data_IF_455674748354
#
_entry.id   IF_455674748354
#
_cell.length_a   1.000
_cell.length_b   1.000
_cell.length_c   1.000
_cell.angle_alpha   90.00
_cell.angle_beta   90.00
_cell.angle_gamma   90.00
#
_symmetry.space_group_name_H-M   'P 1'
#
loop_
_entity.id
_entity.type
_entity.pdbx_description
1 polymer ?
#
# COMPACT_ATOMS: atom_id res chain seq x y z
N UNK A 1 16.02 -49.10 62.06
CA UNK A 1 16.07 -49.17 60.79
C UNK A 1 17.72 -48.89 60.00
N UNK A 2 18.26 -48.95 59.16
CA UNK A 2 20.11 -48.92 59.60
C UNK A 2 20.04 -47.38 58.37
N UNK A 3 20.15 -46.36 58.50
CA UNK A 3 20.01 -45.50 57.83
C UNK A 3 21.76 -45.35 56.85
N UNK A 4 22.52 -46.13 57.27
CA UNK A 4 23.95 -46.15 56.62
C UNK A 4 23.67 -46.31 54.53
N UNK A 5 22.58 -47.10 54.54
CA UNK A 5 22.46 -47.45 52.54
C UNK A 5 22.15 -45.98 52.31
N UNK A 6 20.93 -45.38 52.92
CA UNK A 6 20.54 -44.38 52.76
C UNK A 6 21.05 -42.93 52.80
N UNK A 7 22.05 -42.78 52.74
CA UNK A 7 23.07 -41.78 53.51
C UNK A 7 24.38 -42.18 52.22
N UNK A 8 24.40 -43.45 51.96
CA UNK A 8 25.38 -43.99 50.63
C UNK A 8 24.83 -43.62 49.38
N UNK A 9 23.67 -43.82 49.48
CA UNK A 9 22.69 -43.19 48.26
C UNK A 9 22.83 -42.16 47.86
N UNK A 10 22.64 -41.13 49.09
CA UNK A 10 22.49 -39.76 48.77
C UNK A 10 23.69 -39.27 48.21
N UNK A 11 25.00 -39.24 48.98
CA UNK A 11 25.65 -39.48 48.10
C UNK A 11 26.05 -39.61 46.80
N UNK A 12 25.73 -40.57 46.54
CA UNK A 12 25.48 -41.34 45.36
C UNK A 12 25.09 -40.41 44.16
N UNK A 13 23.77 -40.33 45.08
CA UNK A 13 22.46 -39.10 44.15
C UNK A 13 23.94 -37.35 43.80
N UNK A 14 24.57 -37.02 44.91
CA UNK A 14 24.48 -35.63 44.91
C UNK A 14 25.97 -35.74 44.04
N UNK A 15 26.90 -36.82 43.78
CA UNK A 15 28.20 -36.92 43.15
C UNK A 15 27.60 -37.07 41.81
N UNK A 16 26.59 -38.05 41.36
CA UNK A 16 25.81 -38.33 40.33
C UNK A 16 24.89 -36.65 39.29
N UNK A 17 24.43 -36.28 40.52
CA UNK A 17 23.89 -34.61 40.63
C UNK A 17 24.91 -33.39 40.00
N UNK A 18 26.38 -33.91 40.54
CA UNK A 18 27.05 -32.42 40.32
C UNK A 18 27.82 -33.51 39.33
N UNK A 19 28.33 -34.31 39.09
CA UNK A 19 29.14 -34.79 37.60
C UNK A 19 27.53 -34.52 36.21
N UNK A 20 26.69 -34.39 35.99
CA UNK A 20 25.53 -33.87 35.27
C UNK A 20 25.30 -32.43 35.29
N UNK A 21 25.60 -31.73 36.74
CA UNK A 21 25.63 -29.87 36.31
C UNK A 21 27.36 -29.81 35.72
N UNK A 22 28.31 -30.46 36.06
CA UNK A 22 29.37 -29.44 36.01
C UNK A 22 30.21 -30.47 34.75
N UNK A 23 29.73 -31.50 34.21
CA UNK A 23 30.19 -31.92 33.02
C UNK A 23 29.40 -32.20 32.18
N UNK A 24 28.31 -32.59 31.71
CA UNK A 24 27.43 -32.96 30.62
C UNK A 24 26.49 -32.22 30.19
N UNK A 25 25.98 -30.92 31.45
CA UNK A 25 25.19 -29.87 30.74
C UNK A 25 26.10 -28.84 30.07
N UNK A 26 27.58 -28.66 30.45
CA UNK A 26 28.12 -27.68 29.76
C UNK A 26 28.85 -29.13 28.28
N UNK A 27 29.24 -30.33 28.24
CA UNK A 27 29.16 -30.49 27.05
C UNK A 27 28.39 -30.30 26.19
N UNK A 28 26.71 -30.92 26.61
CA UNK A 28 25.93 -30.33 25.70
C UNK A 28 25.46 -29.12 25.22
N UNK A 29 25.84 -28.08 25.87
CA UNK A 29 25.34 -27.11 25.06
C UNK A 29 26.71 -26.80 24.43
N UNK A 30 27.80 -27.59 24.51
CA UNK A 30 28.77 -26.98 23.70
C UNK A 30 28.86 -27.60 22.61
N UNK A 31 28.22 -28.78 22.35
CA UNK A 31 27.72 -30.15 21.33
C UNK A 31 26.74 -29.38 20.46
N UNK A 32 25.73 -28.85 20.64
CA UNK A 32 24.72 -28.02 19.99
C UNK A 32 24.74 -26.89 19.83
N UNK A 33 25.87 -26.31 20.50
CA UNK A 33 26.50 -25.05 19.68
C UNK A 33 27.39 -25.18 19.04
N UNK A 34 28.05 -26.36 18.74
CA UNK A 34 29.32 -26.19 17.38
C UNK A 34 28.35 -27.09 16.30
N UNK A 35 27.08 -28.01 16.68
CA UNK A 35 26.23 -28.79 15.89
C UNK A 35 25.12 -26.88 15.23
N UNK A 36 25.02 -25.76 15.72
CA UNK A 36 24.34 -25.51 15.51
C UNK A 36 25.17 -24.04 14.70
N UNK A 37 26.41 -23.75 14.94
CA UNK A 37 27.69 -23.34 14.39
C UNK A 37 27.88 -23.39 13.12
N UNK A 38 27.98 -25.19 12.72
CA UNK A 38 27.71 -25.79 11.50
C UNK A 38 27.40 -25.49 10.40
N UNK A 39 25.99 -25.45 10.89
CA UNK A 39 24.54 -25.58 9.73
C UNK A 39 24.41 -24.02 10.04
N UNK A 40 24.50 -23.26 10.60
CA UNK A 40 24.91 -21.62 10.41
C UNK A 40 25.89 -21.60 9.62
N UNK A 41 25.33 -20.50 8.40
CA UNK A 41 26.33 -19.22 7.35
C UNK A 41 27.44 -18.52 8.43
N UNK A 42 26.68 -17.85 9.22
CA UNK A 42 27.59 -16.45 9.75
C UNK A 42 27.29 -17.06 11.24
N UNK A 43 28.78 -16.41 11.77
CA UNK A 43 28.85 -16.82 13.15
C UNK A 43 28.90 -15.98 14.65
N UNK A 44 27.44 -14.73 14.04
CA UNK A 44 26.79 -13.93 14.54
C UNK A 44 25.21 -13.85 14.53
N UNK A 45 24.79 -13.17 15.45
CA UNK A 45 22.91 -12.76 15.17
C UNK A 45 23.07 -11.92 14.39
N UNK A 46 22.03 -11.51 13.31
CA UNK A 46 21.28 -10.36 13.06
C UNK A 46 21.56 -9.14 13.25
N UNK A 47 21.39 -9.22 14.86
CA UNK A 47 21.02 -7.68 15.44
C UNK A 47 22.88 -7.26 15.98
N UNK A 48 23.66 -8.04 15.41
CA UNK A 48 25.41 -7.80 15.77
C UNK A 48 25.82 -7.14 14.79
N UNK A 49 25.05 -6.92 13.54
CA UNK A 49 25.23 -6.50 12.01
C UNK A 49 25.25 -5.22 11.97
N UNK A 50 26.64 -4.55 12.09
CA UNK A 50 26.82 -2.85 11.42
C UNK A 50 26.99 -2.36 10.31
N UNK A 51 27.45 -3.79 9.33
CA UNK A 51 27.88 -3.52 8.12
C UNK A 51 28.31 -4.42 7.47
N UNK A 52 28.01 -4.05 6.22
CA UNK A 52 27.94 -4.85 5.15
C UNK A 52 28.57 -4.24 3.59
N UNK A 53 29.52 -5.20 2.94
CA UNK A 53 29.80 -4.69 1.85
C UNK A 53 29.45 -5.79 0.89
N UNK A 54 28.92 -5.70 -0.51
CA UNK A 54 28.38 -6.43 -1.29
C UNK A 54 29.45 -5.95 -3.05
N UNK A 55 30.47 -7.11 -3.05
CA UNK A 55 30.80 -7.14 -4.56
C UNK A 55 29.96 -7.95 -5.40
N UNK A 56 29.64 -7.29 -6.77
CA UNK A 56 29.28 -8.04 -7.58
C UNK A 56 29.65 -7.67 -9.42
N UNK A 57 29.47 -8.55 -10.12
CA UNK A 57 29.46 -7.57 -11.57
C UNK A 57 29.33 -6.41 -11.96
N UNK A 58 28.43 -6.06 -11.23
CA UNK A 58 27.65 -4.77 -11.55
C UNK A 58 28.45 -3.81 -10.90
N UNK A 59 29.49 -4.01 -9.61
CA UNK A 59 29.86 -3.23 -8.69
C UNK A 59 30.05 -3.31 -7.35
N UNK A 60 30.44 -2.49 -6.67
CA UNK A 60 30.31 -2.90 -5.62
C UNK A 60 29.59 -1.61 -4.54
N UNK A 61 28.67 -2.25 -3.47
CA UNK A 61 27.82 -1.03 -2.32
C UNK A 61 28.60 -1.44 -1.37
N UNK A 62 28.33 -0.52 -0.51
CA UNK A 62 29.12 -0.84 0.97
C UNK A 62 27.91 0.00 1.53
N UNK A 63 26.94 -0.44 2.80
CA UNK A 63 26.74 -0.01 3.91
C UNK A 63 26.75 -0.22 4.86
N UNK A 64 26.26 0.69 5.62
CA UNK A 64 26.32 0.89 7.20
C UNK A 64 25.26 1.00 8.03
N UNK A 65 24.81 0.57 9.24
CA UNK A 65 24.02 0.95 9.96
C UNK A 65 24.84 2.24 11.00
N UNK A 66 24.00 3.42 10.84
CA UNK A 66 24.45 4.58 11.65
C UNK A 66 23.78 5.11 12.83
N UNK A 67 24.26 5.77 13.77
CA UNK A 67 23.34 6.13 14.74
C UNK A 67 21.72 5.98 14.44
N UNK A 68 21.03 6.00 15.47
CA UNK A 68 19.51 5.79 15.31
C UNK A 68 19.43 4.69 13.98
N UNK A 69 20.09 3.98 14.08
CA UNK A 69 19.25 2.37 13.83
C UNK A 69 18.89 3.03 12.07
N UNK A 70 19.25 3.25 11.39
CA UNK A 70 18.72 3.82 10.19
C UNK A 70 20.53 2.97 8.95
N UNK A 71 20.09 2.67 8.01
CA UNK A 71 20.87 2.07 7.18
C UNK A 71 21.77 2.92 5.56
N UNK A 72 22.65 3.02 5.79
CA UNK A 72 23.21 4.28 4.51
C UNK A 72 23.77 3.20 3.56
N UNK A 73 24.36 3.64 2.88
CA UNK A 73 24.87 3.49 1.51
C UNK A 73 26.05 4.26 1.78
N UNK A 74 27.50 3.68 1.94
CA UNK A 74 28.81 4.69 2.32
C UNK A 74 29.46 4.92 0.83
N UNK A 75 29.54 3.83 0.32
CA UNK A 75 29.99 3.55 -1.29
C UNK A 75 28.84 3.16 -1.88
N UNK A 76 29.12 3.67 -3.73
CA UNK A 76 30.30 4.45 -4.17
C UNK A 76 29.67 5.63 -3.50
N UNK A 77 28.42 5.86 -3.36
CA UNK A 77 27.91 7.53 -2.90
C UNK A 77 26.91 7.15 -1.56
N UNK A 78 27.25 8.57 -0.83
CA UNK A 78 26.66 8.59 0.64
C UNK A 78 24.87 8.97 0.15
N UNK A 79 23.86 8.08 0.61
CA UNK A 79 23.01 7.91 0.74
C UNK A 79 22.34 7.32 1.44
N UNK A 80 20.74 7.32 1.85
CA UNK A 80 20.23 6.56 2.16
C UNK A 80 19.82 4.92 1.51
N UNK A 81 19.50 3.61 2.33
CA UNK A 81 19.63 2.37 2.17
C UNK A 81 18.36 2.14 2.03
N UNK A 82 17.85 1.50 1.28
CA UNK A 82 16.43 0.54 1.35
C UNK A 82 16.57 -0.47 2.63
N UNK A 83 15.90 0.29 3.58
CA UNK A 83 15.91 -1.26 4.83
C UNK A 83 15.55 -2.41 4.64
N UNK A 84 14.23 -2.04 4.05
CA UNK A 84 13.77 -3.58 3.63
C UNK A 84 14.60 -4.53 2.60
N UNK A 85 15.40 -4.23 1.71
CA UNK A 85 16.44 -4.31 1.02
C UNK A 85 17.78 -4.79 1.93
N UNK A 86 18.31 -3.94 2.66
CA UNK A 86 19.42 -4.41 3.57
C UNK A 86 18.60 -5.54 4.34
N UNK A 87 17.67 -5.17 5.09
CA UNK A 87 17.24 -6.84 6.13
C UNK A 87 17.17 -7.70 5.57
N UNK A 88 16.62 -7.72 4.03
CA UNK A 88 16.33 -8.91 3.49
C UNK A 88 17.56 -9.68 3.02
N UNK A 89 18.84 -8.63 2.25
CA UNK A 89 19.99 -9.71 2.29
C UNK A 89 20.48 -10.78 3.98
N UNK A 90 20.35 -9.40 4.88
CA UNK A 90 20.93 -9.84 6.21
C UNK A 90 20.21 -11.45 6.31
N UNK A 91 18.89 -11.52 6.36
CA UNK A 91 17.53 -12.47 7.15
C UNK A 91 18.44 -13.37 5.75
N UNK A 92 18.94 -13.23 4.71
CA UNK A 92 19.22 -14.20 3.66
C UNK A 92 20.45 -14.77 4.23
N UNK A 93 21.24 -14.18 4.44
CA UNK A 93 22.88 -14.52 5.49
C UNK A 93 22.37 -15.34 6.66
N UNK A 94 21.71 -14.84 6.92
CA UNK A 94 21.60 -15.38 9.13
C UNK A 94 20.46 -16.47 8.94
N UNK A 95 19.46 -16.88 8.22
CA UNK A 95 18.21 -17.97 7.97
C UNK A 95 19.68 -18.85 6.77
N UNK A 96 20.49 -18.90 6.07
CA UNK A 96 21.04 -19.63 5.25
C UNK A 96 21.44 -20.91 5.97
N UNK A 97 21.18 -22.06 5.58
CA UNK A 97 21.91 -23.15 6.19
C UNK A 97 23.01 -23.83 5.27
N UNK A 98 24.00 -24.47 6.08
CA UNK A 98 25.09 -25.21 5.68
C UNK A 98 24.83 -26.38 5.45
N UNK A 99 24.06 -26.88 4.57
CA UNK A 99 23.77 -28.08 4.07
C UNK A 99 24.37 -29.37 3.89
N UNK A 100 26.10 -29.16 3.59
CA UNK A 100 26.87 -30.22 3.27
C UNK A 100 27.95 -29.04 3.58
N UNK A 101 29.43 -29.78 3.85
CA UNK A 101 30.52 -29.21 3.97
C UNK A 101 31.18 -29.73 3.30
N UNK A 102 31.79 -29.22 2.05
CA UNK A 102 32.46 -30.15 1.26
C UNK A 102 34.19 -30.10 1.80
N UNK A 103 34.35 -31.30 1.85
CA UNK A 103 35.60 -32.14 2.47
C UNK A 103 36.74 -31.71 1.22
N UNK A 104 38.06 -31.92 1.67
CA UNK A 104 38.75 -32.36 0.55
C UNK A 104 39.62 -31.20 -0.50
N UNK A 105 38.62 -30.44 -0.48
CA UNK A 105 39.14 -29.54 -1.53
C UNK A 105 40.29 -28.53 -1.65
N UNK A 106 41.14 -28.62 -0.31
CA UNK A 106 42.42 -28.23 -0.54
C UNK A 106 42.69 -26.19 -1.11
N UNK A 107 43.38 -26.46 -2.18
CA UNK A 107 43.29 -24.93 -3.39
C UNK A 107 42.46 -25.44 -4.19
N UNK A 108 41.85 -26.27 -4.62
CA UNK A 108 40.92 -26.21 -5.69
C UNK A 108 39.83 -25.26 -5.93
N UNK A 109 39.45 -24.04 -5.98
CA UNK A 109 38.31 -23.59 -5.82
C UNK A 109 37.56 -23.34 -6.96
N UNK A 110 37.97 -23.14 -8.27
CA UNK A 110 37.79 -23.51 -9.54
C UNK A 110 36.36 -24.39 -9.89
N UNK A 111 36.35 -25.42 -9.56
CA UNK A 111 35.33 -26.21 -9.47
C UNK A 111 33.96 -26.03 -9.22
N UNK A 112 34.06 -24.82 -8.30
CA UNK A 112 32.76 -24.13 -7.72
C UNK A 112 32.52 -23.39 -8.04
N UNK A 113 33.19 -22.66 -8.91
CA UNK A 113 33.08 -21.05 -9.07
C UNK A 113 33.53 -19.81 -7.73
N UNK A 114 34.34 -20.63 -7.30
CA UNK A 114 34.89 -20.02 -6.14
C UNK A 114 36.55 -19.15 -6.53
N UNK A 115 37.02 -19.45 -7.49
CA UNK A 115 38.15 -18.48 -7.97
C UNK A 115 37.92 -17.05 -8.27
N UNK A 116 36.90 -17.71 -9.20
CA UNK A 116 36.28 -15.76 -9.12
C UNK A 116 34.95 -15.67 -8.82
N UNK A 117 34.61 -15.53 -7.74
CA UNK A 117 33.19 -16.24 -6.96
C UNK A 117 32.12 -14.47 -7.72
N UNK A 118 30.86 -14.80 -8.15
CA UNK A 118 30.21 -14.18 -8.57
C UNK A 118 29.34 -12.95 -7.44
N UNK A 119 29.75 -13.38 -6.18
CA UNK A 119 29.48 -12.54 -4.98
C UNK A 119 30.41 -12.41 -4.15
N UNK A 120 30.61 -11.33 -3.64
CA UNK A 120 31.39 -11.47 -2.72
C UNK A 120 30.65 -10.10 -1.64
N UNK A 121 30.34 -10.95 -0.38
CA UNK A 121 29.96 -10.68 0.83
C UNK A 121 30.42 -10.04 2.46
N UNK A 122 31.17 -9.18 2.41
CA UNK A 122 31.36 -8.50 3.71
C UNK A 122 30.86 -8.17 4.75
N UNK A 123 30.82 -9.01 6.15
CA UNK A 123 29.77 -8.47 6.84
C UNK A 123 30.32 -8.25 8.20
N UNK A 124 30.30 -7.24 8.90
CA UNK A 124 31.25 -6.33 10.00
C UNK A 124 29.77 -6.49 10.99
N UNK A 125 29.86 -7.12 12.01
CA UNK A 125 29.00 -7.24 13.45
C UNK A 125 30.25 -7.23 14.73
N UNK A 126 29.90 -6.08 15.46
CA UNK A 126 30.40 -6.35 16.96
C UNK A 126 31.98 -6.30 16.74
N UNK A 127 32.71 -5.73 16.00
CA UNK A 127 34.17 -5.33 16.00
C UNK A 127 34.75 -6.94 15.33
N UNK A 128 33.96 -7.65 14.71
CA UNK A 128 34.13 -8.85 13.94
C UNK A 128 33.71 -8.47 12.49
N UNK A 129 34.55 -9.12 11.97
CA UNK A 129 33.92 -9.50 10.32
C UNK A 129 34.48 -10.79 9.72
N UNK A 130 33.61 -10.99 8.44
CA UNK A 130 33.40 -12.39 7.87
C UNK A 130 33.02 -12.19 6.56
N UNK A 131 33.41 -13.06 5.28
CA UNK A 131 33.14 -13.09 4.53
C UNK A 131 32.60 -13.95 3.60
N UNK A 132 31.75 -13.58 2.96
CA UNK A 132 30.97 -15.04 1.99
C UNK A 132 31.12 -15.06 0.85
N UNK A 133 31.95 -15.65 0.36
CA UNK A 133 32.18 -15.79 -1.19
C UNK A 133 31.47 -16.63 -1.78
N UNK A 134 30.63 -16.34 -2.41
CA UNK A 134 29.28 -17.41 -3.26
C UNK A 134 29.54 -17.18 -4.80
N UNK A 135 29.78 -19.13 -5.12
CA UNK A 135 30.09 -19.85 -6.40
C UNK A 135 28.76 -19.97 -7.20
N UNK A 136 29.40 -21.02 -7.81
CA UNK A 136 27.98 -21.68 -8.63
C UNK A 136 26.99 -22.51 -8.06
N UNK A 137 26.19 -22.33 -9.04
CA UNK A 137 24.90 -23.71 -8.11
C UNK A 137 25.47 -25.24 -8.04
N UNK A 138 24.72 -25.27 -6.98
CA UNK A 138 25.17 -26.76 -6.49
C UNK A 138 24.24 -27.78 -7.11
N UNK A 139 24.57 -29.39 -7.23
CA UNK A 139 23.61 -30.23 -7.72
C UNK A 139 22.61 -30.25 -7.67
N UNK A 140 22.01 -29.96 -6.77
CA UNK A 140 20.49 -29.24 -6.28
C UNK A 140 20.13 -28.07 -6.81
N UNK A 141 18.84 -27.71 -7.28
CA UNK A 141 18.10 -26.50 -7.97
C UNK A 141 18.76 -25.82 -7.14
N UNK A 142 18.10 -25.59 -6.08
CA UNK A 142 18.47 -24.34 -4.74
C UNK A 142 19.36 -24.66 -3.82
N UNK A 143 20.55 -25.02 -4.43
CA UNK A 143 22.01 -24.74 -3.72
C UNK A 143 23.23 -24.51 -4.22
N UNK A 144 24.05 -23.35 -3.54
CA UNK A 144 25.31 -22.75 -3.55
C UNK A 144 26.17 -23.02 -3.18
N UNK A 145 26.98 -23.52 -4.10
CA UNK A 145 28.93 -23.17 -3.27
C UNK A 145 29.03 -21.71 -2.53
N UNK A 146 29.47 -21.86 -1.73
CA UNK A 146 29.73 -20.57 -0.72
C UNK A 146 31.15 -20.90 0.13
N UNK A 147 32.18 -20.12 -0.05
CA UNK A 147 33.57 -19.76 0.66
C UNK A 147 33.39 -19.09 1.96
N UNK A 148 33.53 -20.04 3.08
CA UNK A 148 33.14 -18.78 4.02
C UNK A 148 34.93 -18.30 4.82
N UNK A 149 35.28 -17.05 4.23
CA UNK A 149 36.72 -16.46 4.92
C UNK A 149 36.59 -17.30 6.26
N UNK A 150 36.04 -17.07 7.35
CA UNK A 150 36.40 -17.54 9.01
C UNK A 150 37.14 -18.67 9.05
N UNK A 151 36.78 -19.76 8.47
CA UNK A 151 37.27 -21.30 8.35
C UNK A 151 37.95 -21.95 7.18
N UNK A 152 38.11 -20.99 6.48
CA UNK A 152 38.27 -21.02 5.14
C UNK A 152 37.75 -22.60 4.52
N UNK A 153 36.32 -22.41 4.46
CA UNK A 153 35.47 -23.91 3.99
C UNK A 153 34.43 -23.84 2.52
N UNK A 154 34.46 -24.37 2.26
CA UNK A 154 33.71 -24.99 0.80
C UNK A 154 32.41 -25.00 1.98
N UNK A 155 31.29 -24.60 1.06
CA UNK A 155 30.04 -24.89 1.94
C UNK A 155 29.14 -25.24 1.00
N UNK A 156 28.00 -26.42 0.94
CA UNK A 156 26.92 -26.34 0.38
C UNK A 156 25.59 -25.90 0.55
N UNK A 157 24.81 -24.24 0.43
CA UNK A 157 23.96 -23.98 1.24
C UNK A 157 22.91 -24.33 0.45
N UNK A 158 21.69 -23.56 1.08
CA UNK A 158 20.48 -23.40 1.04
C UNK A 158 20.01 -22.47 0.32
N UNK A 159 20.88 -21.12 -0.01
CA UNK A 159 20.66 -19.88 -0.37
C UNK A 159 19.91 -20.07 -1.49
N UNK A 160 19.27 -18.93 -1.65
CA UNK A 160 18.34 -18.84 -3.04
C UNK A 160 19.27 -17.81 -4.39
N UNK A 161 19.81 -18.37 -5.13
CA UNK A 161 20.45 -17.29 -5.97
C UNK A 161 20.00 -15.97 -6.12
N UNK A 162 18.89 -15.63 -6.46
CA UNK A 162 18.39 -14.82 -7.01
C UNK A 162 18.07 -13.27 -5.22
N UNK A 163 18.58 -13.91 -4.20
CA UNK A 163 19.05 -12.86 -3.52
C UNK A 163 20.60 -12.31 -3.27
N UNK A 164 21.26 -12.69 -4.13
CA UNK A 164 22.63 -12.60 -4.26
C UNK A 164 23.32 -12.16 -5.42
N UNK A 165 22.76 -12.99 -6.28
CA UNK A 165 23.48 -12.36 -7.95
C UNK A 165 22.63 -11.28 -8.05
N UNK A 166 23.17 -10.59 -9.16
CA UNK A 166 22.58 -9.34 -9.66
C UNK A 166 22.09 -8.20 -8.88
N UNK A 167 22.81 -8.03 -7.71
CA UNK A 167 22.46 -6.88 -6.63
C UNK A 167 23.02 -5.60 -7.09
N UNK A 168 22.68 -4.66 -7.05
CA UNK A 168 23.24 -3.35 -7.93
C UNK A 168 23.18 -2.50 -6.97
N UNK A 169 23.95 -1.17 -7.04
CA UNK A 169 23.64 0.13 -6.37
C UNK A 169 22.06 0.23 -5.85
N UNK A 170 21.59 0.72 -7.17
CA UNK A 170 19.79 0.87 -7.19
C UNK A 170 19.64 -0.14 -6.59
N UNK A 171 19.70 -1.44 -6.30
CA UNK A 171 18.91 -2.69 -5.22
C UNK A 171 18.64 -2.02 -3.92
N UNK A 172 19.99 -1.58 -3.31
CA UNK A 172 19.77 -1.03 -1.96
C UNK A 172 19.72 0.08 -2.03
N UNK A 173 19.44 1.15 -2.92
CA UNK A 173 19.40 2.30 -3.12
C UNK A 173 17.53 2.55 -2.37
N UNK A 174 17.11 3.87 -1.59
CA UNK A 174 15.76 3.94 -1.36
C UNK A 174 15.51 4.56 -2.95
N UNK A 175 13.95 4.19 -3.06
CA UNK A 175 13.33 3.78 -4.40
C UNK A 175 11.88 4.97 -4.01
N UNK A 176 11.67 5.16 -3.00
CA UNK A 176 10.58 6.29 -2.59
C UNK A 176 10.79 7.50 -2.67
N UNK A 177 9.67 8.20 -3.45
CA UNK A 177 10.12 9.90 -3.48
C UNK A 177 9.44 10.57 -2.32
N UNK A 178 8.26 10.43 -2.08
CA UNK A 178 7.44 10.58 -0.82
C UNK A 178 7.45 10.18 0.39
N UNK A 179 7.62 10.17 1.72
CA UNK A 179 7.53 9.52 2.66
C UNK A 179 6.69 10.10 4.02
N UNK A 180 5.43 9.40 3.90
CA UNK A 180 4.81 10.40 4.78
C UNK A 180 3.83 8.55 4.79
N UNK A 181 3.13 9.21 6.38
CA UNK A 181 1.98 8.36 6.46
C UNK A 181 0.45 8.78 6.27
N UNK A 182 -0.13 7.87 5.56
CA UNK A 182 -1.50 8.75 4.89
C UNK A 182 -2.61 9.52 6.03
N UNK A 183 -2.39 8.92 7.31
CA UNK A 183 -2.98 9.42 8.08
C UNK A 183 -3.16 10.87 9.02
N UNK A 184 -1.61 11.09 8.80
CA UNK A 184 -0.68 12.31 8.98
C UNK A 184 -0.93 12.97 7.61
N UNK A 185 -1.67 13.02 6.90
CA UNK A 185 -1.28 13.96 5.82
C UNK A 185 -2.74 14.66 5.84
N UNK A 186 -2.73 16.43 6.02
CA UNK A 186 -3.43 16.58 6.26
C UNK A 186 -4.35 17.87 4.89
N UNK A 187 -3.10 17.78 3.79
CA UNK A 187 -3.65 18.45 2.78
C UNK A 187 -2.83 18.20 1.70
N UNK A 188 -3.61 18.10 0.61
CA UNK A 188 -3.10 17.51 -0.61
C UNK A 188 -3.14 18.56 -1.62
N UNK A 189 -2.22 18.83 -2.39
CA UNK A 189 -2.13 20.03 -3.30
C UNK A 189 -1.78 19.24 -4.47
N UNK A 190 -2.23 19.20 -5.59
CA UNK A 190 -2.41 18.97 -6.77
C UNK A 190 -2.45 20.12 -8.14
N UNK A 191 -1.02 20.24 -8.03
CA UNK A 191 -0.88 21.72 -9.15
C UNK A 191 -0.68 20.89 -10.82
N UNK A 192 -1.40 21.38 -11.71
CA UNK A 192 -1.68 21.24 -13.36
C UNK A 192 -1.26 22.64 -14.12
N UNK A 193 -0.64 22.58 -15.38
CA UNK A 193 -0.72 23.35 -16.00
C UNK A 193 -1.59 24.34 -16.34
N UNK A 194 -2.93 23.70 -16.20
CA UNK A 194 -4.16 24.98 -16.25
C UNK A 194 -5.29 24.61 -15.23
N UNK A 195 -4.90 24.46 -13.50
CA UNK A 195 -5.80 24.37 -12.50
C UNK A 195 -5.25 23.84 -11.52
N UNK A 196 -5.75 24.15 -10.73
CA UNK A 196 -5.06 23.38 -9.26
C UNK A 196 -6.55 22.60 -8.49
N UNK A 197 -6.16 21.53 -7.74
CA UNK A 197 -6.90 20.96 -6.58
C UNK A 197 -6.36 20.54 -5.28
N UNK A 198 -7.04 21.22 -4.45
CA UNK A 198 -6.95 21.27 -3.14
C UNK A 198 -7.31 20.35 -1.91
N UNK A 199 -7.26 19.26 -1.61
CA UNK A 199 -8.09 18.78 -0.88
C UNK A 199 -7.43 18.52 0.55
N UNK A 200 -8.25 18.99 1.62
CA UNK A 200 -8.26 19.06 3.01
C UNK A 200 -8.35 17.45 4.00
N UNK A 201 -7.91 17.76 5.09
CA UNK A 201 -8.36 16.20 5.58
C UNK A 201 -8.86 17.01 6.64
N UNK A 202 -10.30 17.05 6.88
CA UNK A 202 -11.19 16.68 8.03
C UNK A 202 -11.20 16.52 9.00
N UNK A 203 -10.64 15.27 9.00
CA UNK A 203 -11.15 13.96 10.29
C UNK A 203 -10.11 14.22 11.13
N UNK A 204 -9.53 15.35 11.93
CA UNK A 204 -8.79 15.62 12.97
C UNK A 204 -9.43 15.10 13.79
N UNK A 205 -9.47 14.02 14.88
CA UNK A 205 -9.91 13.76 16.06
C UNK A 205 -10.89 12.74 15.64
N UNK A 206 -11.20 12.22 14.57
CA UNK A 206 -12.43 11.65 14.13
C UNK A 206 -11.65 9.87 13.56
N UNK A 207 -12.71 8.59 13.97
CA UNK A 207 -12.19 7.30 13.43
C UNK A 207 -12.46 7.10 12.02
N UNK A 208 -12.70 7.77 11.18
CA UNK A 208 -12.71 7.88 9.81
C UNK A 208 -12.74 9.51 8.60
N UNK A 209 -11.25 9.35 7.82
CA UNK A 209 -10.65 10.01 6.90
C UNK A 209 -12.50 10.96 6.44
N UNK A 210 -12.11 11.95 6.38
CA UNK A 210 -13.20 12.92 5.85
C UNK A 210 -12.32 13.93 4.84
N UNK A 211 -11.92 13.94 3.59
CA UNK A 211 -11.67 14.66 2.75
C UNK A 211 -12.70 15.23 1.96
N UNK A 212 -12.10 16.73 1.70
CA UNK A 212 -13.09 17.71 1.11
C UNK A 212 -11.90 18.40 0.12
N UNK A 213 -12.41 18.38 -0.86
CA UNK A 213 -12.15 19.70 -1.78
C UNK A 213 -12.26 21.05 -1.23
N UNK A 214 -11.18 22.12 -1.28
CA UNK A 214 -11.17 23.43 -0.90
C UNK A 214 -10.63 24.36 -2.09
N UNK A 215 -10.28 24.02 -3.11
CA UNK A 215 -10.15 24.53 -4.36
C UNK A 215 -10.22 23.37 -5.74
N UNK A 216 -10.88 23.69 -6.56
CA UNK A 216 -11.40 25.12 -7.57
C UNK A 216 -12.67 25.60 -6.90
N UNK A 217 -13.14 24.49 -5.94
CA UNK A 217 -14.65 24.68 -5.35
C UNK A 217 -14.80 23.88 -4.28
N UNK A 218 -15.53 24.85 -3.11
CA UNK A 218 -15.91 23.88 -1.92
C UNK A 218 -16.83 22.96 -2.37
N UNK A 219 -16.57 21.60 -2.18
CA UNK A 219 -17.04 20.10 -2.12
C UNK A 219 -16.24 19.05 -1.29
N UNK A 220 -17.63 18.04 -1.09
CA UNK A 220 -17.15 16.86 -0.80
C UNK A 220 -16.07 16.29 -1.55
N UNK A 221 -15.16 15.12 -1.41
CA UNK A 221 -14.59 14.32 -1.82
C UNK A 221 -14.66 13.08 -1.53
N UNK A 222 -14.16 11.80 -3.36
CA UNK A 222 -14.64 10.72 -2.74
C UNK A 222 -13.61 10.33 -2.22
N UNK A 223 -13.91 9.76 -0.75
CA UNK A 223 -12.65 9.34 0.08
C UNK A 223 -12.11 8.20 -0.21
N UNK A 224 -12.51 7.28 -1.84
CA UNK A 224 -12.44 5.83 -2.18
C UNK A 224 -11.00 6.60 -3.17
N UNK A 225 -11.49 7.51 -3.91
CA UNK A 225 -10.57 7.84 -5.13
C UNK A 225 -9.86 8.79 -4.31
N UNK A 226 -9.71 9.63 -2.99
CA UNK A 226 -8.70 10.16 -2.41
C UNK A 226 -7.68 8.94 -1.89
N UNK A 227 -8.23 8.10 -1.12
CA UNK A 227 -7.92 6.95 -0.46
C UNK A 227 -6.87 6.19 -1.67
N UNK A 228 -7.79 6.08 -2.93
CA UNK A 228 -6.81 5.40 -4.29
C UNK A 228 -5.25 6.57 -4.71
N UNK A 229 -6.05 7.57 -4.55
CA UNK A 229 -4.69 8.72 -4.78
C UNK A 229 -3.64 8.83 -4.08
N UNK A 230 -3.77 8.39 -2.33
CA UNK A 230 -2.74 8.24 -1.42
C UNK A 230 -1.85 7.13 -1.51
N UNK A 231 -2.56 6.06 -1.78
CA UNK A 231 -1.77 4.73 -2.85
C UNK A 231 -1.18 4.74 -3.75
N UNK A 232 -1.45 5.33 -4.71
CA UNK A 232 -0.29 5.76 -5.87
C UNK A 232 0.87 6.37 -5.64
N UNK A 233 0.72 7.75 -4.78
CA UNK A 233 1.44 8.28 -4.14
C UNK A 233 2.61 7.50 -2.83
N UNK A 234 2.30 7.11 -2.57
CA UNK A 234 3.07 5.96 -1.43
C UNK A 234 3.63 4.93 -2.73
N UNK A 235 3.33 4.05 -3.61
CA UNK A 235 3.79 3.47 -4.73
C UNK A 235 4.78 4.19 -5.72
N UNK A 236 4.41 5.63 -5.47
CA UNK A 236 5.46 6.19 -6.48
C UNK A 236 6.97 5.88 -6.24
N UNK A 237 7.78 4.80 -7.01
CA UNK A 237 8.99 4.64 -6.56
C UNK A 237 9.72 4.78 -7.77
N UNK A 238 11.20 4.93 -7.72
CA UNK A 238 12.03 5.26 -8.74
C UNK A 238 12.38 4.03 -9.70
N UNK A 239 12.17 4.17 -10.52
CA UNK A 239 12.14 2.77 -11.79
C UNK A 239 14.39 3.04 -12.07
N UNK A 240 14.69 4.38 -12.07
CA UNK A 240 16.06 4.59 -11.97
C UNK A 240 16.30 5.88 -11.04
N UNK A 241 17.54 6.39 -10.97
CA UNK A 241 17.87 7.72 -10.46
C UNK A 241 19.25 7.93 -11.20
N UNK A 242 18.80 9.62 -11.42
CA UNK A 242 19.87 10.17 -11.79
C UNK A 242 20.88 11.23 -10.89
N UNK A 243 21.67 10.81 -10.52
CA UNK A 243 22.29 11.97 -9.44
C UNK A 243 22.71 13.20 -9.97
N UNK A 244 23.21 14.01 -9.05
CA UNK A 244 23.54 15.42 -9.22
C UNK A 244 24.75 15.07 -10.37
N UNK A 245 25.00 15.82 -11.34
CA UNK A 245 26.10 16.12 -12.03
C UNK A 245 25.67 16.75 -13.15
N UNK A 246 26.93 16.65 -14.52
CA UNK A 246 26.40 16.84 -15.75
C UNK A 246 25.29 16.58 -16.58
N UNK A 247 25.65 14.89 -16.07
CA UNK A 247 24.00 13.99 -16.83
C UNK A 247 22.78 14.61 -16.46
N UNK A 248 22.82 15.14 -15.02
CA UNK A 248 21.39 15.69 -14.45
C UNK A 248 21.42 16.76 -14.87
N UNK A 249 22.10 17.59 -14.87
CA UNK A 249 21.85 18.89 -15.01
C UNK A 249 21.19 19.03 -16.71
N UNK A 250 21.79 18.44 -18.01
CA UNK A 250 21.66 17.96 -19.06
C UNK A 250 20.03 17.68 -19.24
N UNK A 251 19.60 16.89 -18.38
CA UNK A 251 17.96 16.05 -18.41
C UNK A 251 16.85 17.68 -17.78
N UNK A 252 17.86 18.32 -16.75
CA UNK A 252 16.99 19.02 -15.94
C UNK A 252 16.63 20.42 -16.89
N UNK A 253 17.55 20.50 -17.57
CA UNK A 253 17.14 22.00 -18.82
C UNK A 253 16.15 21.19 -19.77
N UNK A 254 15.79 20.36 -19.71
CA UNK A 254 14.83 19.65 -20.62
C UNK A 254 13.42 19.78 -19.98
N UNK A 255 13.27 19.50 -18.73
CA UNK A 255 12.12 19.56 -18.04
C UNK A 255 11.40 21.29 -17.62
N UNK A 256 10.47 21.39 -18.37
CA UNK A 256 10.32 22.83 -18.75
C UNK A 256 9.39 22.98 -17.68
N UNK A 257 7.81 22.07 -18.23
CA UNK A 257 6.50 22.31 -17.33
C UNK A 257 6.08 20.82 -17.02
N UNK A 258 5.75 20.50 -15.71
CA UNK A 258 5.21 19.66 -14.95
C UNK A 258 4.16 19.66 -15.25
N UNK A 259 3.98 18.08 -15.42
CA UNK A 259 2.29 17.21 -16.25
C UNK A 259 1.51 17.68 -14.77
N UNK A 260 2.01 17.08 -13.82
CA UNK A 260 1.74 17.67 -12.41
C UNK A 260 2.72 18.02 -11.13
N UNK A 261 2.71 18.76 -10.21
CA UNK A 261 3.05 19.25 -8.93
C UNK A 261 2.21 18.95 -7.99
N UNK A 262 2.48 17.44 -7.20
CA UNK A 262 2.15 17.66 -5.70
C UNK A 262 2.61 17.81 -4.86
N UNK A 263 1.86 18.24 -3.82
CA UNK A 263 2.47 18.87 -2.17
C UNK A 263 1.70 18.46 -1.04
N UNK A 264 2.76 17.36 -0.09
CA UNK A 264 1.40 16.80 0.65
C UNK A 264 2.34 17.56 1.83
N UNK A 265 0.80 17.93 2.97
CA UNK A 265 1.61 18.84 3.77
C UNK A 265 1.15 17.75 5.02
N UNK A 266 1.86 17.85 6.00
CA UNK A 266 1.71 16.69 6.81
C UNK A 266 2.32 17.96 8.31
N UNK A 267 2.16 17.68 9.62
CA UNK A 267 2.85 18.17 10.57
C UNK A 267 4.73 18.17 10.69
N UNK A 268 4.96 17.39 10.05
CA UNK A 268 6.39 17.18 9.94
C UNK A 268 7.01 18.68 9.05
N UNK A 269 6.03 18.66 8.11
CA UNK A 269 6.31 19.61 7.12
C UNK A 269 5.70 19.17 5.54
N UNK A 270 6.22 20.19 4.75
CA UNK A 270 5.54 20.05 3.35
C UNK A 270 6.78 19.06 2.49
N UNK A 271 6.13 17.84 1.70
CA UNK A 271 7.18 17.05 0.74
C UNK A 271 6.42 17.28 -0.64
N UNK A 272 7.10 18.05 -1.57
CA UNK A 272 6.73 18.31 -3.53
C UNK A 272 7.69 17.02 -4.28
N UNK A 273 6.77 16.50 -5.00
CA UNK A 273 7.10 15.81 -5.99
C UNK A 273 6.55 16.41 -7.31
N UNK A 274 7.16 16.89 -8.34
CA UNK A 274 6.81 17.19 -9.61
C UNK A 274 7.15 16.46 -10.58
N UNK A 275 6.10 16.02 -11.66
CA UNK A 275 5.90 14.64 -12.26
C UNK A 275 6.39 15.57 -14.19
N UNK A 276 6.94 14.87 -14.93
CA UNK A 276 7.39 15.31 -16.13
C UNK A 276 6.96 14.18 -17.25
N UNK A 277 7.06 14.51 -18.51
CA UNK A 277 6.83 13.90 -19.26
C UNK A 277 7.33 14.42 -20.83
N UNK A 278 8.78 14.65 -20.61
CA UNK A 278 9.77 15.64 -21.76
C UNK A 278 9.68 15.12 -23.38
N UNK A 279 9.48 13.76 -23.44
CA UNK A 279 9.17 13.02 -24.55
C UNK A 279 7.72 11.79 -24.49
N UNK A 280 6.63 12.24 -25.07
CA UNK A 280 5.70 11.54 -25.07
C UNK A 280 5.99 10.65 -25.71
N UNK A 281 6.62 10.09 -26.78
CA UNK A 281 6.87 9.33 -27.80
C UNK A 281 7.22 7.85 -27.39
N UNK A 282 8.38 8.25 -26.72
CA UNK A 282 9.59 6.92 -25.54
C UNK A 282 8.09 7.08 -25.02
N UNK A 283 7.58 7.61 -23.79
CA UNK A 283 6.98 7.57 -22.82
C UNK A 283 7.56 8.22 -21.63
N UNK A 284 8.96 8.35 -21.92
CA UNK A 284 9.94 8.46 -20.20
C UNK A 284 9.20 9.74 -19.23
N UNK A 285 8.94 9.32 -18.27
CA UNK A 285 8.54 10.06 -16.93
C UNK A 285 9.50 10.27 -16.00
N UNK A 286 9.74 11.32 -15.43
CA UNK A 286 10.78 11.86 -14.93
C UNK A 286 9.95 12.79 -13.55
N UNK A 287 10.29 12.42 -12.00
CA UNK A 287 9.79 13.32 -11.14
C UNK A 287 11.69 13.91 -10.85
N UNK A 288 11.05 14.67 -9.98
CA UNK A 288 11.86 15.85 -9.06
C UNK A 288 11.15 16.34 -7.81
N UNK A 289 11.65 15.83 -6.76
CA UNK A 289 11.44 16.16 -5.47
C UNK A 289 12.11 17.62 -4.75
N UNK A 290 13.45 17.79 -5.47
CA UNK A 290 14.13 19.43 -5.06
C UNK A 290 15.07 19.54 -5.90
N UNK A 291 15.48 20.93 -6.48
CA UNK A 291 16.10 20.95 -7.52
C UNK A 291 17.53 21.18 -7.52
N UNK A 292 17.97 20.38 -6.41
CA UNK A 292 19.53 19.53 -6.49
C UNK A 292 19.82 18.85 -5.87
N UNK A 293 18.06 17.96 -5.41
CA UNK A 293 18.41 16.26 -5.39
C UNK A 293 18.11 15.25 -7.21
N UNK A 294 18.90 14.35 -6.89
CA UNK A 294 18.71 13.10 -8.07
C UNK A 294 17.46 13.55 -8.89
N UNK A 295 17.14 13.11 -10.39
CA UNK A 295 15.93 13.22 -11.00
C UNK A 295 16.01 11.87 -10.79
N UNK A 296 14.54 10.96 -10.75
CA UNK A 296 13.84 9.91 -11.15
C UNK A 296 13.12 9.69 -11.91
N UNK A 297 14.03 8.42 -12.75
CA UNK A 297 12.76 7.84 -13.77
C UNK A 297 11.80 6.93 -12.70
N UNK A 298 10.72 7.17 -13.53
CA UNK A 298 9.76 7.01 -12.78
C UNK A 298 8.17 6.05 -13.94
N UNK A 299 7.50 5.01 -13.55
CA UNK A 299 6.90 4.36 -14.25
C UNK A 299 6.26 5.76 -15.45
N UNK A 300 5.83 5.73 -16.33
CA UNK A 300 4.74 6.47 -17.39
C UNK A 300 3.35 6.44 -16.98
N UNK A 301 2.87 5.46 -16.21
CA UNK A 301 1.80 5.08 -16.14
C UNK A 301 1.60 6.26 -15.21
N UNK A 302 2.20 5.90 -13.87
CA UNK A 302 2.47 7.61 -13.06
C UNK A 302 1.83 8.84 -13.01
N UNK A 303 2.20 8.62 -14.21
CA UNK A 303 1.81 10.47 -14.81
C UNK A 303 0.21 10.54 -14.84
N UNK A 304 -0.15 9.66 -15.75
CA UNK A 304 -1.70 9.15 -15.65
C UNK A 304 -2.80 9.04 -14.82
N UNK A 305 -1.89 8.67 -13.86
CA UNK A 305 -2.82 7.78 -12.71
C UNK A 305 -2.52 9.00 -11.59
N UNK A 306 -1.60 10.00 -12.36
CA UNK A 306 -1.76 11.34 -10.97
C UNK A 306 -2.09 12.33 -11.35
N UNK A 307 -2.35 12.21 -12.79
CA UNK A 307 -3.03 13.44 -13.79
C UNK A 307 -4.72 13.65 -13.13
N UNK A 308 -5.33 13.75 -12.51
CA UNK A 308 -6.90 13.46 -12.18
C UNK A 308 -7.58 14.53 -12.30
N UNK A 309 -8.49 14.64 -13.00
CA UNK A 309 -9.50 15.33 -12.96
C UNK A 309 -10.62 15.80 -11.92
N UNK A 310 -10.75 16.99 -11.43
CA UNK A 310 -11.31 17.57 -10.46
C UNK A 310 -12.75 16.44 -10.01
N UNK A 311 -13.49 16.35 -11.23
CA UNK A 311 -14.81 15.67 -10.97
C UNK A 311 -14.89 13.64 -10.48
N UNK A 312 -13.32 13.34 -10.84
CA UNK A 312 -13.38 12.08 -10.27
C UNK A 312 -12.38 12.15 -8.97
N UNK A 313 -12.55 13.31 -8.02
CA UNK A 313 -12.10 13.40 -6.66
C UNK A 313 -12.82 13.69 -6.30
N UNK A 314 -13.86 14.60 -6.77
CA UNK A 314 -15.30 15.14 -6.35
C UNK A 314 -16.49 13.66 -5.71
N UNK A 315 -17.15 13.86 -4.51
CA UNK A 315 -18.43 13.19 -4.06
C UNK A 315 -19.16 13.08 -5.21
N UNK A 316 -19.40 12.25 -6.00
CA UNK A 316 -20.28 12.25 -7.55
C UNK A 316 -22.16 11.80 -7.29
N UNK A 317 -21.88 11.22 -5.61
CA UNK A 317 -23.45 11.08 -5.32
C UNK A 317 -24.35 12.51 -5.47
N UNK A 318 -25.65 12.21 -6.27
CA UNK A 318 -26.84 12.86 -6.24
C UNK A 318 -27.50 13.54 -5.11
N UNK A 319 -27.81 12.75 -4.48
CA UNK A 319 -28.64 12.64 -3.17
C UNK A 319 -27.85 13.00 -2.43
N UNK A 320 -26.54 12.65 -2.54
CA UNK A 320 -25.86 13.73 -1.35
C UNK A 320 -25.77 13.20 0.19
N UNK A 321 -26.50 12.22 0.57
CA UNK A 321 -26.32 12.02 1.78
C UNK A 321 -26.17 10.69 1.98
N UNK A 322 -25.51 10.33 2.98
CA UNK A 322 -25.17 8.86 3.38
C UNK A 322 -26.16 7.81 3.85
N UNK A 323 -27.00 6.63 3.09
CA UNK A 323 -27.89 6.04 3.54
C UNK A 323 -27.96 5.78 4.50
N UNK A 324 -26.81 5.45 5.86
CA UNK A 324 -27.19 5.53 7.24
C UNK A 324 -28.13 6.86 8.02
N UNK A 325 -27.64 7.81 7.12
CA UNK A 325 -28.22 8.88 7.73
C UNK A 325 -29.98 9.27 7.19
N UNK A 326 -30.43 8.57 6.43
CA UNK A 326 -31.66 8.86 5.71
C UNK A 326 -33.11 8.15 6.90
N UNK A 327 -33.27 9.15 7.47
CA UNK A 327 -34.72 8.59 8.25
C UNK A 327 -35.97 8.02 7.47
N UNK A 328 -36.29 9.09 5.85
CA UNK A 328 -37.18 8.41 5.14
C UNK A 328 -36.70 8.86 4.05
N UNK A 329 -37.34 8.02 3.00
CA UNK A 329 -36.80 8.24 1.70
C UNK A 329 -38.78 8.79 0.75
N UNK A 330 -38.95 9.70 0.13
CA UNK A 330 -40.04 9.31 -0.60
C UNK A 330 -39.55 9.01 -2.13
N UNK A 331 -40.33 8.71 -2.32
CA UNK A 331 -40.35 7.71 -3.51
C UNK A 331 -41.33 8.16 -4.57
N UNK A 332 -40.95 9.03 -6.18
CA UNK A 332 -42.56 9.52 -6.97
C UNK A 332 -42.11 9.23 -8.23
N UNK A 333 -42.94 8.29 -8.63
CA UNK A 333 -42.69 7.86 -10.17
C UNK A 333 -43.93 8.42 -11.06
N UNK A 334 -43.66 7.83 -12.21
CA UNK A 334 -45.26 8.02 -13.30
C UNK A 334 -46.39 7.12 -12.69
N UNK A 335 -46.11 6.04 -12.14
CA UNK A 335 -46.76 5.04 -11.40
C UNK A 335 -46.72 4.62 -10.25
N UNK A 336 -46.14 4.65 -8.97
CA UNK A 336 -45.27 4.61 -7.80
C UNK A 336 -45.59 5.84 -7.18
N UNK A 337 -45.94 5.88 -5.82
CA UNK A 337 -46.08 7.18 -4.97
C UNK A 337 -46.11 6.42 -3.97
N UNK A 338 -44.95 6.32 -2.78
CA UNK A 338 -44.84 6.03 -1.62
C UNK A 338 -43.60 6.17 -0.89
N UNK A 339 -43.43 6.70 0.74
CA UNK A 339 -42.61 6.70 1.73
C UNK A 339 -41.94 5.45 2.30
N UNK A 340 -40.87 5.41 2.16
CA UNK A 340 -39.98 4.44 3.33
C UNK A 340 -39.73 5.21 4.66
N UNK A 341 -40.13 4.90 5.83
CA UNK A 341 -39.46 4.95 7.09
C UNK A 341 -38.77 4.29 7.60
N UNK A 342 -37.39 4.36 8.09
CA UNK A 342 -36.59 3.96 8.50
C UNK A 342 -37.22 4.17 10.50
N UNK A 343 -37.22 3.21 10.93
CA UNK A 343 -38.06 3.14 12.75
C UNK A 343 -37.19 1.94 13.48
N UNK A 344 -36.09 2.37 14.22
CA UNK A 344 -35.58 1.57 14.92
C UNK A 344 -34.49 0.62 13.80
N UNK A 345 -34.02 1.20 12.94
CA UNK A 345 -33.00 0.49 12.10
C UNK A 345 -34.34 -0.53 10.81
N UNK A 346 -35.51 -1.15 10.91
CA UNK A 346 -36.41 -1.51 10.35
C UNK A 346 -37.07 -0.23 9.77
N UNK A 347 -37.13 -0.90 7.82
CA UNK A 347 -37.88 0.16 7.04
C UNK A 347 -39.52 0.04 6.67
N UNK A 348 -40.07 0.75 6.99
CA UNK A 348 -41.35 0.61 6.76
C UNK A 348 -42.20 1.15 5.89
N UNK A 349 -43.63 0.97 5.19
CA UNK A 349 -44.54 1.93 4.27
C UNK A 349 -45.08 2.87 5.59
N UNK A 350 -44.75 4.15 4.97
CA UNK A 350 -45.70 4.89 5.58
C UNK A 350 -47.22 4.84 5.64
N UNK A 351 -47.86 4.41 4.35
CA UNK A 351 -49.11 4.48 4.38
C UNK A 351 -49.62 2.89 4.80
N UNK A 352 -48.56 2.36 5.11
CA UNK A 352 -49.07 0.69 5.21
C UNK A 352 -47.99 0.11 6.36
N UNK A 353 -48.20 0.99 7.54
CA UNK A 353 -47.21 0.10 8.64
C UNK A 353 -47.26 -0.87 9.78
N UNK A 354 -48.44 -1.67 9.28
CA UNK A 354 -48.65 -3.10 9.68
C UNK A 354 -48.09 -4.21 8.93
N UNK A 355 -47.69 -3.28 7.58
CA UNK A 355 -47.44 -5.04 6.86
C UNK A 355 -45.88 -4.77 7.23
N UNK A 356 -45.35 -6.09 6.92
CA UNK A 356 -44.16 -6.78 6.89
C UNK A 356 -43.02 -5.87 5.42
N UNK A 357 -42.17 -5.38 5.29
CA UNK A 357 -41.64 -4.77 4.40
C UNK A 357 -40.33 -5.83 4.58
N UNK A 358 -39.92 -6.40 3.60
CA UNK A 358 -38.41 -6.50 2.70
C UNK A 358 -37.55 -5.52 3.70
N UNK A 359 -36.71 -5.97 4.41
CA UNK A 359 -35.57 -5.14 4.82
C UNK A 359 -34.32 -5.77 3.65
N UNK A 360 -34.49 -6.19 2.95
CA UNK A 360 -33.50 -6.42 2.16
C UNK A 360 -33.50 -5.42 1.32
N UNK A 361 -34.38 -5.90 0.67
CA UNK A 361 -35.14 -5.01 -0.50
C UNK A 361 -35.11 -3.61 -0.10
N UNK A 362 -35.55 -2.97 0.68
CA UNK A 362 -35.49 -2.08 0.61
C UNK A 362 -33.93 -0.86 1.67
N UNK A 363 -33.30 -1.70 2.25
CA UNK A 363 -31.91 -1.17 2.59
C UNK A 363 -31.05 -1.78 0.72
N UNK A 364 -31.32 -2.29 -0.24
CA UNK A 364 -30.54 -2.62 -1.54
C UNK A 364 -31.46 -1.02 -1.74
N UNK A 365 -32.58 -0.72 -2.12
CA UNK A 365 -32.81 -0.09 -3.18
C UNK A 365 -32.98 1.58 -2.13
N UNK A 366 -32.91 1.78 -0.93
CA UNK A 366 -32.00 3.14 -0.25
C UNK A 366 -30.93 3.56 -0.42
N UNK A 367 -29.83 2.27 -0.72
CA UNK A 367 -28.66 2.81 -0.77
C UNK A 367 -28.13 2.83 -2.40
N UNK A 368 -28.92 2.15 -3.36
CA UNK A 368 -28.63 2.32 -4.65
C UNK A 368 -29.02 4.00 -5.15
N UNK A 369 -30.25 4.02 -4.11
CA UNK A 369 -30.78 5.67 -4.84
C UNK A 369 -29.68 6.62 -4.11
N UNK A 370 -29.23 6.39 -2.59
CA UNK A 370 -28.03 7.59 -2.13
C UNK A 370 -26.51 7.08 -2.28
N UNK A 371 -26.27 6.08 -3.06
CA UNK A 371 -25.23 5.81 -3.44
C UNK A 371 -25.02 6.28 -5.00
N UNK A 372 -26.04 6.32 -5.98
CA UNK A 372 -26.13 6.96 -7.36
C UNK A 372 -25.30 7.77 -7.87
N UNK A 373 -24.19 7.52 -8.34
CA UNK A 373 -23.16 8.33 -8.89
C UNK A 373 -23.42 8.94 -10.21
N UNK A 374 -22.99 10.32 -10.38
CA UNK A 374 -22.96 10.86 -12.06
C UNK A 374 -22.05 10.31 -12.46
N UNK A 375 -21.96 10.07 -13.59
CA UNK A 375 -21.12 9.39 -14.51
C UNK A 375 -20.45 10.56 -15.57
N UNK A 376 -21.40 11.59 -15.98
CA UNK A 376 -20.78 12.79 -16.64
C UNK A 376 -21.52 14.01 -16.19
N UNK A 377 -20.51 15.07 -16.19
CA UNK A 377 -21.56 16.23 -15.76
C UNK A 377 -21.76 16.90 -17.29
N UNK A 378 -23.44 17.55 -17.80
CA UNK A 378 -23.70 17.80 -18.89
C UNK A 378 -23.16 19.21 -18.78
N UNK A 379 -23.59 20.25 -18.03
CA UNK A 379 -23.93 21.71 -17.51
C UNK A 379 -23.25 22.25 -16.16
N UNK A 380 -22.06 23.33 -15.82
CA UNK A 380 -21.97 23.23 -14.55
C UNK A 380 -22.47 24.21 -14.25
N UNK A 381 -23.07 25.28 -14.53
CA UNK A 381 -24.20 25.89 -13.90
C UNK A 381 -25.73 25.88 -14.07
N UNK A 382 -27.31 26.61 -13.65
CA UNK A 382 -28.36 26.28 -13.71
C UNK A 382 -28.50 26.51 -14.89
N UNK A 383 -28.91 25.42 -15.53
CA UNK A 383 -29.90 25.62 -17.02
C UNK A 383 -31.60 25.09 -16.59
N UNK A 384 -32.28 25.34 -17.78
CA UNK A 384 -33.35 25.33 -18.14
C UNK A 384 -33.57 23.55 -17.93
N UNK A 385 -34.63 23.60 -16.96
CA UNK A 385 -34.55 21.86 -16.66
C UNK A 385 -35.45 21.35 -17.50
N UNK A 386 -36.17 22.00 -18.59
CA UNK A 386 -37.56 21.09 -19.42
C UNK A 386 -36.58 20.56 -20.59
N UNK A 387 -35.89 20.75 -21.37
CA UNK A 387 -35.13 19.75 -22.24
C UNK A 387 -35.14 18.91 -21.50
N UNK A 388 -33.95 18.82 -20.34
CA UNK A 388 -33.72 17.11 -19.41
C UNK A 388 -34.81 16.76 -19.21
N UNK A 389 -36.29 16.68 -19.19
CA UNK A 389 -37.38 16.37 -18.64
C UNK A 389 -37.30 16.43 -16.99
N UNK A 390 -36.49 17.47 -16.61
CA UNK A 390 -36.61 17.48 -15.32
C UNK A 390 -37.57 18.50 -14.75
N UNK A 391 -38.10 19.50 -15.70
CA UNK A 391 -39.45 20.00 -14.67
C UNK A 391 -40.68 18.73 -14.47
N UNK A 392 -41.06 17.85 -15.36
CA UNK A 392 -41.58 16.46 -14.78
C UNK A 392 -40.99 15.29 -15.07
N UNK A 393 -40.22 14.72 -14.06
CA UNK A 393 -39.12 13.77 -13.43
C UNK A 393 -39.72 12.76 -13.86
N UNK A 394 -38.95 11.65 -14.69
CA UNK A 394 -39.14 10.39 -14.54
C UNK A 394 -39.26 9.43 -13.34
N UNK A 395 -38.67 10.11 -12.48
CA UNK A 395 -38.27 9.19 -10.76
C UNK A 395 -37.87 10.50 -10.25
N UNK A 396 -38.34 10.96 -9.08
CA UNK A 396 -37.88 11.45 -7.91
C UNK A 396 -37.83 11.18 -6.54
N UNK A 397 -36.78 11.48 -5.90
CA UNK A 397 -36.36 10.71 -4.20
C UNK A 397 -36.32 12.25 -3.75
N UNK A 398 -36.87 12.19 -2.46
CA UNK A 398 -36.83 13.15 -1.66
C UNK A 398 -36.13 12.13 -0.04
N UNK A 399 -34.60 12.76 0.11
CA UNK A 399 -34.53 11.82 1.34
C UNK A 399 -34.64 13.07 2.23
N UNK A 400 -34.73 12.72 3.72
CA UNK A 400 -35.40 13.05 5.16
C UNK A 400 -34.72 12.22 6.32
N UNK A 401 -33.35 13.50 6.95
CA UNK A 401 -32.60 12.84 7.89
C UNK A 401 -33.31 12.78 9.02
N UNK A 402 -32.89 11.78 10.06
CA UNK A 402 -33.22 11.61 11.20
C UNK A 402 -33.49 12.72 12.39
N UNK A 403 -33.12 14.43 11.80
CA UNK A 403 -33.26 15.54 12.62
C UNK A 403 -34.93 16.27 12.18
N UNK A 404 -35.52 15.38 10.70
CA UNK A 404 -36.83 15.92 10.37
C UNK A 404 -36.37 16.49 9.23
N UNK A 405 -35.51 17.50 8.58
CA UNK A 405 -35.08 17.85 7.53
C UNK A 405 -34.69 17.24 6.27
N UNK A 406 -35.15 17.67 4.71
CA UNK A 406 -35.30 17.29 3.66
C UNK A 406 -33.30 17.70 3.65
N UNK A 407 -32.78 16.32 3.53
CA UNK A 407 -31.13 16.11 3.78
C UNK A 407 -30.46 16.12 1.93
N UNK A 408 -31.49 15.73 0.75
CA UNK A 408 -31.33 15.10 -0.30
C UNK A 408 -32.52 15.45 -1.07
N UNK A 409 -32.37 15.42 -2.16
CA UNK A 409 -33.15 15.22 -3.21
C UNK A 409 -32.65 14.99 -4.48
N UNK A 410 -33.08 14.10 -5.47
CA UNK A 410 -32.61 13.49 -6.61
C UNK A 410 -33.69 13.34 -7.82
N UNK A 411 -33.62 13.91 -8.63
CA UNK A 411 -34.62 14.07 -9.90
C UNK A 411 -34.01 13.40 -10.89
N UNK A 412 -34.65 12.44 -11.97
CA UNK A 412 -34.23 11.71 -13.16
C UNK A 412 -35.26 12.36 -14.04
N UNK A 413 -34.72 12.74 -15.21
CA UNK A 413 -35.12 13.06 -16.35
C UNK A 413 -35.39 12.08 -17.60
N UNK A 414 -35.14 12.72 -18.93
CA UNK A 414 -35.55 11.79 -20.24
C UNK A 414 -34.04 11.51 -20.19
N UNK A 415 -34.10 10.03 -21.17
CA UNK A 415 -33.09 9.04 -21.60
C UNK A 415 -32.47 10.15 -22.50
N UNK A 416 -30.98 10.02 -23.08
CA UNK A 416 -30.22 10.77 -23.69
C UNK A 416 -29.05 9.69 -24.10
N UNK A 417 -29.31 8.72 -25.20
CA UNK A 417 -28.54 7.71 -25.58
C UNK A 417 -28.66 6.28 -24.32
N UNK A 418 -27.31 6.21 -23.95
CA UNK A 418 -27.52 5.29 -22.32
C UNK A 418 -27.72 5.28 -21.38
N UNK A 419 -27.85 6.86 -21.12
CA UNK A 419 -27.85 7.19 -19.80
C UNK A 419 -29.04 8.60 -19.84
N UNK A 420 -29.43 8.35 -18.60
CA UNK A 420 -30.57 9.26 -18.13
C UNK A 420 -29.68 10.98 -17.15
N UNK A 421 -30.36 12.03 -17.68
CA UNK A 421 -30.28 13.29 -17.15
C UNK A 421 -30.83 13.35 -15.60
N UNK A 422 -30.26 13.57 -15.04
CA UNK A 422 -30.36 13.88 -13.50
C UNK A 422 -29.75 15.24 -13.13
N UNK A 423 -30.60 15.52 -11.80
CA UNK A 423 -29.90 16.88 -10.90
C UNK A 423 -30.22 16.56 -9.41
N UNK A 424 -29.18 16.76 -8.31
CA UNK A 424 -29.26 16.30 -7.36
C UNK A 424 -29.01 17.50 -6.12
N UNK A 425 -29.64 17.97 -5.33
CA UNK A 425 -29.69 19.07 -4.02
C UNK A 425 -28.35 19.07 -4.10
N UNK A 426 -27.42 18.56 -3.77
CA UNK A 426 -25.62 18.74 -3.68
C UNK A 426 -24.68 19.14 -4.57
N UNK A 427 -25.10 18.73 -5.66
CA UNK A 427 -24.36 19.16 -7.00
C UNK A 427 -25.02 19.71 -7.74
N UNK A 428 -24.56 21.05 -8.04
CA UNK A 428 -24.94 21.67 -8.78
C UNK A 428 -25.12 21.66 -10.22
N UNK A 429 -25.68 21.58 -11.01
CA UNK A 429 -25.88 21.35 -12.69
C UNK A 429 -26.83 20.49 -12.94
N UNK A 430 -26.54 20.09 -14.61
CA UNK A 430 -27.34 19.01 -15.00
C UNK A 430 -26.49 17.64 -14.99
N UNK A 431 -26.72 16.51 -14.66
CA UNK A 431 -25.53 15.12 -14.80
C UNK A 431 -26.29 14.11 -16.19
N UNK A 432 -25.48 13.09 -15.91
CA UNK A 432 -25.76 12.11 -16.57
C UNK A 432 -25.52 11.03 -15.78
N UNK A 433 -26.56 9.93 -15.73
CA UNK A 433 -26.56 8.87 -14.75
C UNK A 433 -27.01 7.50 -15.40
N UNK A 434 -26.54 6.25 -14.72
CA UNK A 434 -27.15 4.86 -15.76
C UNK A 434 -28.92 4.67 -15.08
N UNK A 435 -29.49 4.43 -16.17
CA UNK A 435 -30.90 3.85 -16.75
C UNK A 435 -31.42 3.27 -15.30
N UNK A 436 -30.54 1.85 -14.95
CA UNK A 436 -31.01 0.76 -14.12
C UNK A 436 -31.91 1.28 -12.83
N UNK A 437 -31.43 2.27 -12.32
CA UNK A 437 -32.14 2.65 -11.44
C UNK A 437 -33.38 3.20 -11.78
N UNK A 438 -33.69 3.01 -12.47
CA UNK A 438 -35.51 2.87 -12.97
C UNK A 438 -36.27 1.67 -12.76
N UNK A 439 -34.96 0.94 -13.60
CA UNK A 439 -35.90 -0.16 -13.43
C UNK A 439 -35.96 -1.43 -12.30
N UNK A 440 -35.20 -0.45 -11.25
CA UNK A 440 -34.99 -1.19 -9.84
C UNK A 440 -35.89 -0.14 -8.81
N UNK A 441 -36.52 0.23 -8.98
CA UNK A 441 -37.36 1.00 -8.26
C UNK A 441 -39.02 -0.20 -7.88
N UNK A 442 -38.43 -0.43 -6.37
CA UNK A 442 -39.35 -2.02 -6.03
C UNK A 442 -40.91 -0.84 -5.84
N UNK A 443 -42.12 -2.00 -6.21
CA UNK A 443 -42.99 -1.54 -6.13
C UNK A 443 -43.92 -1.66 -4.41
N UNK A 444 -44.86 -1.63 -4.63
CA UNK A 444 -44.82 -1.59 -2.74
C UNK A 444 -45.15 -3.43 -2.61
N UNK A 445 -46.05 -4.09 -3.54
CA UNK A 445 -46.28 -5.66 -3.53
C UNK A 445 -45.03 -6.13 -3.86
N UNK A 446 -43.95 -5.47 -4.36
CA UNK A 446 -42.64 -6.76 -4.38
C UNK A 446 -41.57 -6.41 -3.05
N UNK A 447 -41.86 -5.26 -2.60
CA UNK A 447 -41.25 -4.63 -1.10
C UNK A 447 -42.07 -5.69 -0.10
N UNK A 448 -43.15 -6.07 -0.22
CA UNK A 448 -43.76 -7.07 0.82
C UNK A 448 -43.59 -8.50 0.45
N UNK A 449 -43.53 -8.50 -0.83
CA UNK A 449 -43.93 -10.29 -1.29
C UNK A 449 -42.75 -10.61 -0.93
N UNK A 450 -41.45 -9.93 -1.28
CA UNK A 450 -40.67 -10.82 -0.36
C UNK A 450 -39.74 -11.15 0.73
N UNK A 451 -40.50 -10.15 1.83
CA UNK A 451 -40.52 -10.44 2.93
C UNK A 451 -41.30 -11.89 3.39
N UNK A 452 -42.63 -12.01 2.68
CA UNK A 452 -42.91 -13.78 2.90
C UNK A 452 -42.66 -14.52 2.10
N UNK A 453 -41.62 -14.72 1.10
CA UNK A 453 -40.60 -15.34 0.79
C UNK A 453 -39.80 -15.93 2.10
N UNK A 454 -39.59 -15.54 2.71
CA UNK A 454 -38.28 -15.40 4.02
C UNK A 454 -39.23 -16.39 5.09
N UNK A 455 -40.53 -16.55 4.95
CA UNK A 455 -41.21 -17.12 5.98
C UNK A 455 -41.28 -18.85 5.38
N UNK A 456 -40.92 -18.75 4.18
CA UNK A 456 -41.07 -20.60 3.34
C UNK A 456 -40.02 -21.20 3.56
N UNK A 457 -38.89 -20.63 3.97
CA UNK A 457 -37.39 -21.02 3.92
C UNK A 457 -36.61 -21.66 5.09
#
# INVERSE_FOLDING_TARGET
MTYRPTILLLVILAALGGYLYWVELPSQRQEEQQETASKTLLPFPDTAITGLSISTPQGIVEMSLLDGGRWAITAPLQVEADPREVQSLIRALVTGKVTRTVDDVGSALAPFGLDQPVTTITVKAGGQQDTISIGDSGPLSNTLYVLRGSDHKVLLTDLAPKSFVNKTLLTFRRKELLRFVQNDVERVRLTYPTTEIVLYNMAKDKPKPSWKIRYPIEAEADQTEVRALMFRLEDLKALGIIDPGPQRDAVAKTLTSPKVKITLHTAEGDQTVKLYQPDVESGEAIAETKPDAPLYRISPAAIKDLTKELFTLQDKRLLGVDYTDIAMLSVKTRDKEYVLINQNGEWLLEDRPTEKVSQQAADLFVSRVANLPAEERVIKQSAPLAPYGLTAPAAEFVATGKNGQVVGKLSLGNQAGNLLYATGARLQGIFQVRPDILTQIPSKEELLAEADEKKRG
#
